data_IF_591855465491
#
_entry.id   IF_591855465491
#
_cell.length_a   1.000
_cell.length_b   1.000
_cell.length_c   1.000
_cell.angle_alpha   90.00
_cell.angle_beta   90.00
_cell.angle_gamma   90.00
#
_symmetry.space_group_name_H-M   'P 1'
#
loop_
_entity.id
_entity.type
_entity.pdbx_description
1 polymer ?
#
# COMPACT_ATOMS: atom_id res chain seq x y z
N UNK A 1 31.69 3.40 13.89
CA UNK A 1 31.28 4.32 13.05
C UNK A 1 30.10 4.33 11.91
N UNK A 2 28.67 4.70 12.79
CA UNK A 2 27.99 4.34 11.47
C UNK A 2 28.07 6.08 10.50
N UNK A 3 28.66 5.37 9.56
CA UNK A 3 28.78 6.50 7.93
C UNK A 3 27.22 6.23 7.73
N UNK A 4 26.37 8.05 7.80
CA UNK A 4 25.00 7.68 7.36
C UNK A 4 25.27 7.43 5.52
N UNK A 5 24.40 6.28 5.18
CA UNK A 5 24.56 6.11 3.65
C UNK A 5 23.69 6.93 3.14
N UNK A 6 23.81 7.90 2.15
CA UNK A 6 23.30 9.09 1.28
C UNK A 6 22.95 8.81 0.05
N UNK A 7 21.18 8.33 -0.35
CA UNK A 7 20.80 7.80 -1.57
C UNK A 7 20.47 9.17 -2.28
N UNK A 8 20.31 8.87 -3.86
CA UNK A 8 20.41 9.86 -4.87
C UNK A 8 19.32 10.97 -5.04
N UNK A 9 18.23 10.22 -3.46
CA UNK A 9 16.81 10.89 -3.12
C UNK A 9 17.02 11.78 -2.11
N UNK A 10 17.78 11.59 -1.53
CA UNK A 10 18.02 12.69 0.15
C UNK A 10 18.93 13.19 -0.46
N UNK A 11 19.97 13.09 -1.51
CA UNK A 11 20.92 13.90 -1.43
C UNK A 11 19.75 15.83 -1.79
N UNK A 12 19.58 16.72 -0.97
CA UNK A 12 18.91 17.66 -1.09
C UNK A 12 19.26 18.59 -2.30
N UNK A 13 17.91 19.00 -2.95
CA UNK A 13 18.38 20.38 -4.06
C UNK A 13 18.24 21.55 -2.98
N UNK A 14 18.96 21.83 -1.95
CA UNK A 14 18.30 22.80 -1.02
C UNK A 14 19.74 23.67 -0.93
N UNK A 15 19.63 24.78 -0.92
CA UNK A 15 20.53 25.87 -1.18
C UNK A 15 21.81 26.11 -2.19
N UNK A 16 22.00 25.05 -2.75
CA UNK A 16 22.50 25.47 -4.21
C UNK A 16 22.06 23.90 -4.67
N UNK A 17 21.54 24.27 -5.71
CA UNK A 17 20.53 23.25 -6.62
C UNK A 17 21.65 22.46 -7.22
N UNK A 18 23.29 22.59 -7.79
CA UNK A 18 24.05 21.75 -8.61
C UNK A 18 24.53 21.04 -8.01
N UNK A 19 24.51 20.69 -6.44
CA UNK A 19 24.98 19.37 -6.09
C UNK A 19 24.43 17.90 -6.62
N UNK A 20 23.47 17.84 -7.04
CA UNK A 20 23.30 16.19 -7.32
C UNK A 20 23.81 16.50 -9.13
N UNK A 21 23.73 17.15 -9.81
CA UNK A 21 24.43 16.77 -10.87
C UNK A 21 26.03 16.66 -11.08
N UNK A 22 26.84 17.03 -10.17
CA UNK A 22 27.38 17.38 -9.88
C UNK A 22 28.26 15.57 -9.24
N UNK A 23 27.77 15.45 -8.46
CA UNK A 23 27.98 13.87 -7.38
C UNK A 23 27.46 12.98 -8.37
N UNK A 24 26.20 12.75 -8.85
CA UNK A 24 25.51 11.63 -9.39
C UNK A 24 25.68 11.10 -11.15
N UNK A 25 26.56 10.56 -11.79
CA UNK A 25 26.39 10.41 -12.85
C UNK A 25 25.21 10.60 -13.53
N UNK A 26 24.84 11.24 -14.66
CA UNK A 26 23.72 11.10 -15.10
C UNK A 26 23.22 9.72 -15.84
N UNK A 27 23.58 8.61 -16.01
CA UNK A 27 23.01 7.36 -15.55
C UNK A 27 22.52 6.38 -14.95
N UNK A 28 23.19 7.19 -13.64
CA UNK A 28 22.63 6.77 -12.21
C UNK A 28 21.70 7.04 -12.16
N UNK A 29 20.75 8.17 -12.34
CA UNK A 29 19.54 8.68 -12.06
C UNK A 29 18.26 8.05 -12.77
N UNK A 30 18.94 8.05 -14.22
CA UNK A 30 18.20 6.93 -15.15
C UNK A 30 17.92 5.57 -14.31
N UNK A 31 18.74 4.90 -13.81
CA UNK A 31 18.70 3.05 -13.41
C UNK A 31 17.69 3.67 -12.23
N UNK A 32 18.17 4.40 -11.47
CA UNK A 32 17.27 4.90 -10.55
C UNK A 32 15.41 5.10 -10.47
N UNK A 33 15.56 5.93 -11.40
CA UNK A 33 14.30 6.29 -11.59
C UNK A 33 13.81 4.85 -11.83
N UNK A 34 14.17 4.40 -13.01
CA UNK A 34 13.90 2.63 -13.67
C UNK A 34 13.15 2.22 -12.41
N UNK A 35 14.88 1.99 -11.49
CA UNK A 35 14.32 1.32 -9.70
C UNK A 35 13.14 1.26 -9.25
N UNK A 36 12.96 2.86 -9.03
CA UNK A 36 11.75 3.52 -7.72
C UNK A 36 10.05 3.04 -8.82
N UNK A 37 10.56 2.94 -10.37
CA UNK A 37 8.93 2.61 -11.23
C UNK A 37 8.70 1.36 -11.17
N UNK A 38 9.68 0.14 -10.50
CA UNK A 38 9.38 -1.02 -11.08
C UNK A 38 8.59 -1.24 -9.37
N UNK A 39 10.00 -0.83 -8.38
CA UNK A 39 9.49 -0.78 -6.56
C UNK A 39 8.20 -0.38 -6.33
N UNK A 40 7.33 0.69 -7.42
CA UNK A 40 6.28 1.01 -7.31
C UNK A 40 5.54 0.19 -7.28
N UNK A 41 5.49 -0.41 -8.95
CA UNK A 41 4.52 -1.56 -9.51
C UNK A 41 4.61 -2.90 -8.59
N UNK A 42 6.13 -3.18 -8.27
CA UNK A 42 5.77 -4.14 -7.46
C UNK A 42 4.95 -3.33 -6.04
N UNK A 43 5.25 -2.87 -5.18
CA UNK A 43 4.49 -2.76 -4.12
C UNK A 43 2.73 -3.01 -4.15
N UNK A 44 2.34 -1.94 -5.60
CA UNK A 44 0.82 -2.41 -5.92
C UNK A 44 0.59 -3.48 -6.25
N UNK A 45 1.23 -4.48 -6.76
CA UNK A 45 0.98 -5.44 -7.11
C UNK A 45 0.90 -6.46 -6.00
N UNK A 46 1.96 -6.20 -4.95
CA UNK A 46 1.62 -6.94 -3.27
C UNK A 46 -0.15 -6.76 -2.85
N UNK A 47 -0.06 -5.15 -2.90
CA UNK A 47 -1.13 -4.82 -2.01
C UNK A 47 -2.72 -5.39 -3.01
N UNK A 48 -2.82 -5.39 -4.59
CA UNK A 48 -3.58 -5.72 -5.33
C UNK A 48 -3.92 -8.05 -4.58
N UNK A 49 -2.70 -8.12 -4.60
CA UNK A 49 -2.36 -9.72 -4.57
C UNK A 49 -3.10 -9.78 -2.47
N UNK A 50 -2.75 -8.85 -1.80
CA UNK A 50 -3.29 -9.12 -0.59
C UNK A 50 -4.70 -9.25 -0.10
N UNK A 51 -4.91 -7.99 -0.94
CA UNK A 51 -6.68 -7.40 -0.86
C UNK A 51 -7.14 -8.74 -1.07
N UNK A 52 -6.84 -9.35 -2.44
CA UNK A 52 -7.88 -10.87 -2.88
C UNK A 52 -7.59 -11.57 -2.45
N UNK A 53 -6.92 -11.69 -1.40
CA UNK A 53 -6.63 -13.19 -0.57
C UNK A 53 -7.21 -12.62 0.50
N UNK A 54 -7.28 -11.31 1.40
CA UNK A 54 -7.81 -10.85 2.51
C UNK A 54 -9.83 -11.23 2.39
N UNK A 55 -9.70 -10.96 0.73
CA UNK A 55 -11.74 -10.93 0.18
C UNK A 55 -11.39 -12.61 0.68
N UNK A 56 -10.46 -13.53 -0.21
CA UNK A 56 -11.08 -14.87 0.10
C UNK A 56 -11.22 -15.31 1.55
N UNK A 57 -10.05 -15.14 2.02
CA UNK A 57 -10.37 -15.29 3.71
C UNK A 57 -11.52 -15.08 3.99
N UNK A 58 -11.93 -13.76 4.04
CA UNK A 58 -13.14 -13.33 4.51
C UNK A 58 -14.47 -14.12 4.23
N UNK A 59 -14.47 -14.84 2.92
CA UNK A 59 -15.49 -15.56 2.48
C UNK A 59 -15.65 -16.84 2.93
N UNK A 60 -14.18 -17.65 3.30
CA UNK A 60 -14.06 -18.61 3.54
C UNK A 60 -14.64 -18.78 5.28
N UNK A 61 -13.94 -17.70 5.91
CA UNK A 61 -14.48 -17.61 7.42
C UNK A 61 -16.18 -17.60 7.28
N UNK A 62 -16.67 -16.96 6.49
CA UNK A 62 -18.11 -16.55 6.53
C UNK A 62 -18.41 -17.64 6.19
N UNK A 63 -18.51 -18.93 4.93
CA UNK A 63 -18.71 -19.85 4.95
C UNK A 63 -18.94 -21.29 6.20
N UNK A 64 -17.53 -21.52 6.31
CA UNK A 64 -16.90 -22.56 7.05
C UNK A 64 -16.64 -22.41 8.43
N UNK A 65 -16.26 -21.30 9.17
CA UNK A 65 -15.88 -20.98 10.28
C UNK A 65 -17.06 -20.68 11.33
N UNK A 66 -17.33 -21.68 12.60
CA UNK A 66 -18.74 -21.78 12.92
C UNK A 66 -17.30 -21.90 14.67
N UNK A 67 -18.32 -21.30 15.54
CA UNK A 67 -17.99 -21.34 17.37
C UNK A 67 -17.37 -20.11 17.43
N UNK A 68 -16.46 -19.71 18.69
CA UNK A 68 -16.01 -18.08 19.38
C UNK A 68 -14.64 -18.79 18.85
N UNK A 69 -13.84 -20.05 19.20
CA UNK A 69 -12.17 -20.24 19.17
C UNK A 69 -12.01 -20.38 17.79
N UNK A 70 -12.34 -20.78 16.70
CA UNK A 70 -12.39 -20.73 15.42
C UNK A 70 -12.32 -19.35 14.81
N UNK A 71 -13.47 -18.90 14.75
CA UNK A 71 -13.81 -17.50 14.53
C UNK A 71 -12.55 -16.27 15.06
N UNK A 72 -12.23 -16.50 16.27
CA UNK A 72 -11.25 -15.26 16.77
C UNK A 72 -9.78 -15.66 15.79
N UNK A 73 -9.59 -17.17 16.18
CA UNK A 73 -8.30 -17.65 15.36
C UNK A 73 -8.15 -17.08 13.42
N UNK A 74 -9.39 -17.79 13.20
CA UNK A 74 -9.20 -16.88 11.78
C UNK A 74 -9.53 -15.21 11.35
N UNK A 75 -9.33 -14.76 12.58
CA UNK A 75 -9.81 -13.04 12.57
C UNK A 75 -8.60 -13.17 12.91
N UNK A 76 -7.34 -13.49 13.30
CA UNK A 76 -6.16 -13.49 13.99
C UNK A 76 -5.38 -12.78 12.63
N UNK A 77 -5.48 -14.21 11.92
CA UNK A 77 -4.58 -14.72 10.71
C UNK A 77 -5.26 -13.48 9.57
N UNK A 78 -5.93 -13.35 9.13
CA UNK A 78 -6.94 -12.21 8.61
C UNK A 78 -6.36 -10.64 9.09
N UNK A 79 -6.26 -10.69 10.34
CA UNK A 79 -5.93 -8.89 10.74
C UNK A 79 -3.95 -9.14 10.04
N UNK A 80 -3.34 -10.25 10.32
CA UNK A 80 -2.09 -10.34 10.03
C UNK A 80 -1.58 -9.89 8.64
N UNK A 81 -2.38 -10.46 7.75
CA UNK A 81 -2.74 -10.14 6.58
C UNK A 81 -3.09 -8.56 5.97
N UNK A 82 -4.06 -8.40 6.87
CA UNK A 82 -4.03 -7.05 7.07
C UNK A 82 -2.79 -6.30 7.46
N UNK A 83 -2.39 -6.04 8.30
CA UNK A 83 -0.71 -5.45 8.59
C UNK A 83 0.39 -5.86 7.54
N UNK A 84 0.19 -6.65 7.17
CA UNK A 84 1.40 -6.71 5.59
C UNK A 84 1.04 -6.01 5.05
N UNK A 85 -0.46 -5.68 4.40
CA UNK A 85 -0.71 -4.61 3.77
C UNK A 85 -0.49 -3.50 3.70
N UNK A 86 -0.87 -3.00 5.33
CA UNK A 86 -0.11 -1.40 5.68
C UNK A 86 1.12 -1.50 5.09
N UNK A 87 2.03 -2.04 5.46
CA UNK A 87 3.26 -2.54 5.23
C UNK A 87 3.56 -2.60 3.51
N UNK A 88 2.83 -3.02 2.82
CA UNK A 88 3.30 -2.21 1.41
C UNK A 88 2.89 -1.11 1.04
N UNK A 89 2.00 -0.77 1.63
CA UNK A 89 1.14 0.99 1.31
C UNK A 89 1.68 2.00 1.64
N UNK A 90 3.14 1.41 2.79
CA UNK A 90 4.11 2.77 3.48
C UNK A 90 4.81 2.35 2.44
N UNK A 91 5.18 1.00 1.84
CA UNK A 91 6.65 0.62 0.79
C UNK A 91 6.25 1.28 -0.13
N UNK A 92 5.17 1.92 -0.71
CA UNK A 92 4.65 2.39 -1.86
C UNK A 92 4.65 4.02 -1.91
N UNK A 93 4.16 4.99 -0.48
CA UNK A 93 4.19 5.74 -0.43
C UNK A 93 5.78 6.56 0.11
N UNK A 94 6.50 5.67 0.50
CA UNK A 94 7.62 6.07 0.55
C UNK A 94 8.64 5.98 -0.92
N UNK A 95 8.40 4.91 -1.78
CA UNK A 95 9.44 4.66 -3.04
C UNK A 95 8.43 6.39 -3.94
N UNK A 96 7.48 6.47 -4.06
CA UNK A 96 6.55 7.27 -4.91
C UNK A 96 7.04 8.84 -4.44
N UNK A 97 7.09 9.03 -2.97
CA UNK A 97 8.08 10.18 -2.23
C UNK A 97 9.37 10.28 -2.73
N UNK A 98 9.85 9.28 -3.30
CA UNK A 98 11.36 9.04 -3.59
C UNK A 98 11.35 9.74 -5.29
N UNK A 99 10.52 8.76 -5.52
CA UNK A 99 10.49 8.98 -6.98
C UNK A 99 10.53 10.42 -7.42
N UNK A 100 9.60 11.44 -6.66
CA UNK A 100 9.25 13.03 -6.59
C UNK A 100 10.40 13.35 -6.43
N UNK A 101 11.09 13.24 -5.22
CA UNK A 101 12.12 14.20 -5.66
C UNK A 101 13.44 13.70 -6.54
N UNK A 102 12.88 13.10 -6.67
CA UNK A 102 14.08 12.25 -8.23
C UNK A 102 14.20 12.95 -9.02
N UNK A 103 12.44 12.64 -9.69
CA UNK A 103 12.60 12.99 -10.87
C UNK A 103 11.56 14.51 -11.06
N UNK A 104 11.03 15.12 -10.00
CA UNK A 104 10.53 15.72 -10.18
C UNK A 104 8.44 15.29 -10.43
N UNK A 105 7.61 16.38 -10.86
CA UNK A 105 6.45 16.08 -11.06
C UNK A 105 6.32 16.15 -12.80
N UNK A 106 5.33 15.41 -13.15
CA UNK A 106 5.78 15.01 -14.56
C UNK A 106 4.56 13.80 -15.07
N UNK A 107 4.25 13.58 -16.22
CA UNK A 107 2.97 12.62 -17.03
C UNK A 107 3.16 11.55 -16.14
N UNK A 108 4.12 10.83 -15.22
CA UNK A 108 4.41 9.53 -14.94
C UNK A 108 3.45 9.70 -13.46
N UNK A 109 2.96 10.91 -12.91
CA UNK A 109 1.79 11.01 -11.82
C UNK A 109 0.75 10.64 -11.97
N UNK A 110 -0.04 10.30 -13.26
CA UNK A 110 -0.73 9.75 -13.82
C UNK A 110 -0.88 8.50 -13.43
N UNK A 111 -0.02 7.87 -13.46
CA UNK A 111 0.13 6.65 -13.45
C UNK A 111 0.38 5.79 -12.11
N UNK A 112 1.32 6.52 -11.68
CA UNK A 112 1.59 6.67 -10.17
C UNK A 112 1.23 7.28 -9.37
N UNK A 113 -0.15 7.54 -9.23
CA UNK A 113 -0.98 8.45 -8.12
C UNK A 113 -0.46 8.21 -6.74
N UNK A 114 -0.68 9.23 -6.19
CA UNK A 114 -0.70 9.02 -4.77
C UNK A 114 -1.73 8.08 -3.56
N UNK A 115 -1.85 7.27 -2.99
CA UNK A 115 -2.06 6.02 -3.11
C UNK A 115 -3.34 6.24 -1.71
N UNK A 116 -4.46 6.57 -1.15
CA UNK A 116 -5.02 7.47 -0.42
C UNK A 116 -6.02 6.21 0.72
N UNK A 117 -6.37 6.10 1.77
CA UNK A 117 -6.70 5.28 2.31
C UNK A 117 -8.18 4.72 1.69
N UNK A 118 -8.93 6.09 1.10
CA UNK A 118 -10.39 5.76 0.62
C UNK A 118 -9.85 4.91 -0.77
N UNK A 119 -9.01 4.68 -1.40
CA UNK A 119 -8.54 3.72 -2.16
C UNK A 119 -8.52 2.35 -2.45
N UNK A 120 -8.06 2.09 -1.09
CA UNK A 120 -7.94 0.66 -0.45
C UNK A 120 -9.52 0.25 0.05
N UNK A 121 -9.78 -0.32 -1.14
CA UNK A 121 -11.13 -1.14 -1.14
C UNK A 121 -11.27 -2.19 -0.94
N UNK A 122 -11.90 -3.35 -0.53
CA UNK A 122 -12.05 -4.26 -0.67
C UNK A 122 -13.20 -4.51 -2.20
N UNK A 123 -12.84 -5.98 -2.56
CA UNK A 123 -13.62 -6.10 -3.86
C UNK A 123 -14.62 -6.01 -3.55
N UNK A 124 -15.40 -6.81 -2.28
CA UNK A 124 -16.79 -6.51 -1.71
C UNK A 124 -17.01 -5.18 -1.35
N UNK A 125 -17.20 -4.15 -0.85
CA UNK A 125 -17.25 -3.65 -0.36
C UNK A 125 -18.32 -2.79 -1.55
N UNK A 126 -17.80 -2.75 -2.81
CA UNK A 126 -18.79 -1.91 -3.54
C UNK A 126 -20.22 -2.55 -3.82
N UNK A 127 -20.52 -3.86 -3.26
CA UNK A 127 -21.64 -5.06 -3.34
C UNK A 127 -22.77 -5.34 -2.22
N UNK A 128 -22.33 -5.20 -1.27
CA UNK A 128 -22.88 -5.39 -0.19
C UNK A 128 -23.57 -4.71 1.16
N UNK A 129 -23.42 -3.11 0.40
CA UNK A 129 -23.85 -1.90 1.46
C UNK A 129 -25.12 -2.01 0.90
N UNK A 130 -26.26 -3.11 1.28
CA UNK A 130 -27.46 -3.19 1.44
C UNK A 130 -27.96 -3.65 2.83
N UNK A 131 -27.95 -2.45 3.60
CA UNK A 131 -28.37 -2.61 5.27
C UNK A 131 -29.24 -3.48 5.40
N UNK A 132 -29.42 -4.43 5.60
CA UNK A 132 -30.29 -5.29 6.10
C UNK A 132 -30.85 -4.80 6.85
N UNK A 133 -31.93 -4.67 7.26
CA UNK A 133 -32.94 -4.08 8.46
C UNK A 133 -32.68 -4.88 9.84
N UNK A 134 -31.78 -4.25 10.67
CA UNK A 134 -31.51 -5.35 11.88
C UNK A 134 -32.38 -6.33 12.32
N UNK A 135 -32.39 -7.29 13.12
CA UNK A 135 -33.57 -8.05 13.20
C UNK A 135 -34.02 -7.33 14.48
N UNK A 136 -35.46 -7.03 14.50
CA UNK A 136 -36.72 -6.51 15.08
C UNK A 136 -36.87 -7.58 16.43
N UNK A 137 -35.72 -7.46 17.60
CA UNK A 137 -36.46 -8.69 18.47
C UNK A 137 -37.89 -8.43 18.60
N UNK A 138 -38.67 -9.66 18.80
CA UNK A 138 -40.45 -9.76 19.00
C UNK A 138 -40.11 -9.12 20.52
N UNK A 139 -40.91 -7.99 20.45
CA UNK A 139 -41.09 -7.66 21.88
C UNK A 139 -42.36 -8.76 22.47
N UNK A 140 -42.05 -9.41 23.51
CA UNK A 140 -42.97 -10.34 24.27
C UNK A 140 -43.47 -9.57 24.98
N UNK A 141 -44.93 -9.32 25.03
CA UNK A 141 -46.15 -8.72 25.78
C UNK A 141 -46.29 -9.71 27.01
#
# INVERSE_FOLDING_TARGET
>A
EEVPLWLPSEINTGANGRCRENVCAPELVKIKDRLRTAKCHDALQNIQHTLCVKSRMFHFKKQNVRGQRDNMRSRAVIDHVSERMKGFIRKYRDFQAAKLKLVGPGAWETTLRVLRDKDIRSYHDQVLEKKRPGCQGANED
#
